data_IF_327187887305
#
_entry.id   IF_327187887305
#
_cell.length_a   1.000
_cell.length_b   1.000
_cell.length_c   1.000
_cell.angle_alpha   90.00
_cell.angle_beta   90.00
_cell.angle_gamma   90.00
#
_symmetry.space_group_name_H-M   'P 1'
#
loop_
_entity.id
_entity.type
_entity.pdbx_description
1 polymer ?
#
# COMPACT_ATOMS: atom_id res chain seq x y z
N UNK A 1 4.18 14.10 9.44
CA UNK A 1 3.00 13.81 7.86
C UNK A 1 3.51 12.79 7.06
N UNK A 2 4.61 13.20 6.80
CA UNK A 2 5.00 12.75 5.41
C UNK A 2 5.88 11.45 5.63
N UNK A 3 5.63 10.12 4.96
CA UNK A 3 6.59 9.27 5.61
C UNK A 3 7.61 9.15 4.91
N UNK A 4 8.98 9.24 5.13
CA UNK A 4 10.58 9.19 5.19
C UNK A 4 10.86 8.13 3.85
N UNK A 5 11.58 8.49 2.91
CA UNK A 5 11.73 7.46 1.77
C UNK A 5 12.28 6.59 1.98
N UNK A 6 13.33 6.75 2.89
CA UNK A 6 14.15 5.88 4.02
C UNK A 6 13.23 4.23 4.04
N UNK A 7 11.93 5.21 4.48
CA UNK A 7 11.22 3.85 5.21
C UNK A 7 10.34 3.28 4.07
N UNK A 8 9.89 3.69 2.96
CA UNK A 8 9.31 2.97 1.99
C UNK A 8 10.57 2.07 0.97
N UNK A 9 11.87 2.63 1.17
CA UNK A 9 12.89 1.35 0.27
C UNK A 9 13.06 0.46 1.28
N UNK A 10 13.17 0.22 2.82
CA UNK A 10 12.81 -0.83 3.55
C UNK A 10 11.69 -1.40 3.41
N UNK A 11 10.65 -0.93 3.26
CA UNK A 11 9.55 -1.64 3.20
C UNK A 11 9.56 -2.30 2.02
N UNK A 12 9.80 -2.07 0.65
CA UNK A 12 10.45 -2.62 -0.69
C UNK A 12 11.56 -4.10 -0.13
N UNK A 13 12.75 -3.59 0.28
CA UNK A 13 13.30 -4.68 1.18
C UNK A 13 12.87 -5.58 1.62
N UNK A 14 12.11 -5.19 2.53
CA UNK A 14 11.57 -6.40 3.45
C UNK A 14 10.08 -6.81 2.30
N UNK A 15 9.24 -6.53 1.55
CA UNK A 15 8.64 -7.46 0.72
C UNK A 15 9.81 -8.04 0.10
N UNK A 16 10.32 -8.07 -0.83
CA UNK A 16 11.77 -8.53 -2.03
C UNK A 16 11.90 -9.63 -0.86
N UNK A 17 12.63 -9.51 0.40
CA UNK A 17 12.89 -10.60 1.46
C UNK A 17 11.64 -11.62 1.79
N UNK A 18 10.71 -11.18 2.06
CA UNK A 18 9.66 -12.04 2.40
C UNK A 18 9.26 -13.05 0.84
N UNK A 19 9.41 -12.28 -0.17
CA UNK A 19 9.02 -12.92 -1.05
C UNK A 19 10.22 -14.49 -1.74
N UNK A 20 11.75 -13.85 -1.27
CA UNK A 20 12.34 -14.74 -1.72
C UNK A 20 12.60 -15.96 -0.37
N UNK A 21 12.32 -15.73 0.56
CA UNK A 21 11.84 -16.35 2.02
C UNK A 21 10.66 -17.58 1.52
N UNK A 22 9.83 -16.64 1.18
CA UNK A 22 8.37 -17.55 0.66
C UNK A 22 8.54 -18.72 -1.07
N UNK A 23 9.37 -18.32 -1.24
CA UNK A 23 9.98 -18.52 -2.63
C UNK A 23 7.94 -18.16 -3.49
N UNK A 24 8.06 -16.64 -3.18
CA UNK A 24 6.59 -16.39 -4.06
C UNK A 24 6.80 -16.27 -5.50
N UNK A 25 5.86 -17.21 -6.50
CA UNK A 25 5.69 -16.56 -7.41
C UNK A 25 5.08 -15.57 -8.09
N UNK A 26 4.86 -14.90 -8.67
CA UNK A 26 3.79 -13.52 -9.39
C UNK A 26 2.62 -14.48 -10.06
N UNK A 27 1.68 -14.29 -9.42
CA UNK A 27 0.67 -14.63 -10.12
C UNK A 27 -0.55 -13.37 -10.02
N UNK A 28 -1.01 -13.84 -11.03
CA UNK A 28 -2.00 -12.42 -11.90
C UNK A 28 -3.42 -12.94 -10.46
N UNK A 29 -4.14 -11.81 -9.82
CA UNK A 29 -5.01 -11.80 -9.02
C UNK A 29 -6.24 -11.45 -9.87
N UNK A 30 -7.18 -12.61 -9.02
CA UNK A 30 -8.21 -12.41 -10.18
C UNK A 30 -9.53 -11.00 -9.27
N UNK A 31 -9.28 -11.01 -8.76
CA UNK A 31 -9.63 -9.85 -7.79
C UNK A 31 -9.37 -8.51 -8.86
N UNK A 32 -8.08 -8.29 -9.05
CA UNK A 32 -7.33 -7.08 -9.91
C UNK A 32 -7.78 -7.28 -11.42
N UNK A 33 -8.01 -8.51 -11.85
CA UNK A 33 -8.66 -8.83 -13.00
C UNK A 33 -10.16 -8.19 -13.29
N UNK A 34 -11.08 -8.56 -12.31
CA UNK A 34 -12.16 -8.05 -12.35
C UNK A 34 -12.25 -6.54 -12.27
N UNK A 35 -11.51 -5.70 -11.70
CA UNK A 35 -11.64 -4.39 -11.54
C UNK A 35 -10.69 -3.98 -12.56
N UNK A 36 -11.31 -2.96 -13.61
CA UNK A 36 -10.22 -2.04 -14.33
C UNK A 36 -10.07 -0.39 -13.63
N UNK A 37 -8.60 -0.49 -13.01
CA UNK A 37 -8.49 0.47 -12.89
C UNK A 37 -8.24 1.18 -13.53
N UNK A 38 -8.26 3.04 -12.90
CA UNK A 38 -8.96 3.97 -14.15
C UNK A 38 -7.30 4.08 -14.90
N UNK A 39 -7.29 3.60 -16.34
CA UNK A 39 -6.37 4.57 -17.01
C UNK A 39 -5.09 4.44 -17.21
N UNK A 40 -4.15 3.49 -16.94
CA UNK A 40 -2.85 3.72 -16.86
C UNK A 40 -2.05 4.24 -18.10
N UNK A 41 -2.82 5.39 -18.57
CA UNK A 41 -2.03 5.80 -20.28
C UNK A 41 -1.42 7.51 -19.83
N UNK A 42 -1.42 7.84 -18.68
CA UNK A 42 -0.51 8.83 -18.37
C UNK A 42 0.88 7.84 -18.20
N UNK A 43 1.54 8.40 -19.82
CA UNK A 43 2.72 8.63 -20.04
C UNK A 43 3.72 9.74 -19.36
N UNK A 44 5.02 9.25 -19.02
CA UNK A 44 6.14 9.92 -18.42
C UNK A 44 6.74 11.30 -18.92
N UNK A 45 5.53 11.55 -19.79
CA UNK A 45 6.02 13.02 -20.99
C UNK A 45 5.79 14.02 -20.39
N UNK A 46 4.57 14.32 -19.00
CA UNK A 46 4.03 16.01 -18.50
C UNK A 46 4.82 16.61 -17.41
N UNK A 47 5.79 15.71 -16.83
CA UNK A 47 6.49 16.10 -15.58
C UNK A 47 7.74 16.56 -15.82
N UNK A 48 8.44 16.83 -17.11
CA UNK A 48 9.85 16.93 -16.44
C UNK A 48 10.84 18.08 -15.23
N UNK A 49 9.67 18.40 -14.49
CA UNK A 49 10.08 19.53 -13.34
C UNK A 49 9.62 19.23 -12.37
N UNK A 50 9.49 17.97 -11.32
CA UNK A 50 8.68 17.53 -10.72
C UNK A 50 9.07 16.18 -10.29
N UNK A 51 9.85 15.70 -9.55
CA UNK A 51 10.52 14.77 -8.74
C UNK A 51 9.33 13.57 -8.45
N UNK A 52 8.17 14.35 -7.68
CA UNK A 52 7.31 13.55 -7.51
C UNK A 52 5.92 13.64 -8.35
N UNK A 53 5.76 11.93 -8.96
CA UNK A 53 4.68 11.95 -9.83
C UNK A 53 3.93 11.98 -9.56
N UNK A 54 3.34 11.74 -8.14
CA UNK A 54 1.83 11.77 -7.15
C UNK A 54 1.97 11.95 -5.78
N UNK A 55 1.34 11.60 -5.15
CA UNK A 55 0.87 11.37 -3.63
C UNK A 55 0.04 9.99 -3.39
N UNK A 56 0.64 9.26 -2.62
CA UNK A 56 -0.30 8.50 -2.04
C UNK A 56 -0.46 8.94 -0.24
N UNK A 57 -1.86 8.98 -0.20
CA UNK A 57 -2.36 8.99 1.25
C UNK A 57 -3.44 8.35 2.30
N UNK A 58 -3.04 8.26 3.14
CA UNK A 58 -4.43 7.68 4.45
C UNK A 58 -5.11 8.88 4.73
N UNK A 59 -6.27 8.67 5.16
CA UNK A 59 -7.16 9.85 5.87
C UNK A 59 -7.68 8.69 6.91
N UNK A 60 -8.59 9.62 8.02
CA UNK A 60 -9.02 8.57 9.19
C UNK A 60 -10.43 8.77 7.87
N UNK A 61 -11.43 8.35 9.24
CA UNK A 61 -13.05 8.22 8.60
C UNK A 61 -13.85 9.89 8.96
N UNK A 62 -12.95 10.73 9.35
CA UNK A 62 -13.45 12.13 9.59
C UNK A 62 -12.53 13.17 8.61
N UNK A 63 -12.25 12.17 7.46
CA UNK A 63 -11.42 13.51 6.22
C UNK A 63 -10.52 13.67 6.60
N UNK A 64 -9.57 13.45 7.79
CA UNK A 64 -8.34 13.99 7.94
C UNK A 64 -6.89 13.18 7.76
N UNK A 65 -5.99 13.88 6.94
CA UNK A 65 -5.26 13.10 6.42
C UNK A 65 -3.71 12.69 7.76
N UNK A 66 -3.78 11.60 7.65
CA UNK A 66 -2.88 10.92 9.05
C UNK A 66 -1.31 10.87 8.36
N UNK A 67 -1.11 10.24 7.12
CA UNK A 67 -0.03 10.48 6.45
C UNK A 67 0.12 10.39 5.17
N UNK A 68 0.91 10.59 4.58
CA UNK A 68 1.51 11.08 3.01
C UNK A 68 2.46 10.52 2.41
N UNK A 69 2.50 9.97 1.30
CA UNK A 69 3.98 9.10 0.51
C UNK A 69 4.05 10.01 -0.37
N UNK A 70 5.23 10.08 -0.90
CA UNK A 70 5.66 10.57 -2.22
C UNK A 70 5.43 9.27 -2.84
N UNK A 71 4.71 9.77 -4.57
CA UNK A 71 4.90 8.44 -5.70
C UNK A 71 6.52 9.62 -6.53
N UNK A 72 7.50 8.60 -6.60
CA UNK A 72 8.72 9.15 -7.34
C UNK A 72 8.75 7.91 -8.40
N UNK A 73 9.13 8.15 -9.50
CA UNK A 73 9.54 7.33 -10.80
C UNK A 73 8.34 6.79 -11.20
N UNK A 74 8.88 5.44 -11.40
CA UNK A 74 8.11 4.26 -11.76
C UNK A 74 6.16 4.09 -11.23
N UNK A 75 5.97 5.15 -10.63
CA UNK A 75 4.79 4.94 -10.60
C UNK A 75 4.01 4.52 -9.01
N UNK A 76 2.96 4.23 -9.02
CA UNK A 76 2.26 3.06 -7.71
C UNK A 76 2.67 1.94 -7.71
N UNK A 77 3.25 1.75 -6.21
CA UNK A 77 3.74 0.40 -5.97
C UNK A 77 3.03 0.13 -4.47
N UNK A 78 2.69 -1.54 -4.42
CA UNK A 78 2.13 -1.78 -3.11
C UNK A 78 3.10 -1.53 -1.88
N UNK A 79 4.48 -0.99 -1.89
CA UNK A 79 5.45 -0.33 -0.98
C UNK A 79 4.68 0.76 -0.41
N UNK A 80 4.19 1.90 -1.10
CA UNK A 80 3.76 3.25 -0.51
C UNK A 80 2.60 2.67 1.05
N UNK A 81 1.01 1.82 0.28
CA UNK A 81 0.63 1.78 0.97
C UNK A 81 0.54 0.46 2.35
N UNK A 82 1.55 -0.01 2.21
CA UNK A 82 2.34 -0.90 2.81
C UNK A 82 2.97 0.42 4.07
N UNK A 83 3.64 1.25 3.66
CA UNK A 83 4.62 1.98 4.46
C UNK A 83 4.07 2.94 5.42
N UNK A 84 2.95 3.43 5.34
CA UNK A 84 1.57 4.36 5.52
C UNK A 84 0.90 3.23 6.70
N UNK A 85 0.60 2.23 6.33
CA UNK A 85 0.08 1.40 7.15
C UNK A 85 0.94 0.92 8.31
N UNK A 86 2.44 0.52 8.10
CA UNK A 86 3.29 0.15 9.41
C UNK A 86 3.39 1.40 10.04
N UNK A 87 3.58 2.85 9.54
CA UNK A 87 3.47 3.63 10.39
C UNK A 87 2.25 3.97 11.56
N UNK A 88 1.02 3.94 10.87
CA UNK A 88 -0.10 3.51 11.69
C UNK A 88 -0.21 2.33 12.93
N UNK A 89 0.17 1.00 11.89
CA UNK A 89 0.12 0.13 13.02
C UNK A 89 1.24 0.51 14.20
N UNK A 90 2.64 0.86 13.96
CA UNK A 90 3.28 1.36 15.35
C UNK A 90 3.25 2.67 16.14
N UNK A 91 2.06 3.10 15.43
CA UNK A 91 1.81 4.60 16.17
C UNK A 91 0.42 4.06 17.02
N UNK A 92 -0.48 3.26 16.93
CA UNK A 92 -1.68 2.96 17.98
C UNK A 92 -1.44 1.90 18.51
N UNK A 93 -2.32 1.84 19.49
CA UNK A 93 -2.08 0.90 20.43
C UNK A 93 -2.06 -0.75 20.31
N UNK A 94 -1.18 -1.65 20.73
CA UNK A 94 -1.30 -3.23 19.93
C UNK A 94 -2.10 -3.87 19.93
N UNK A 95 -3.35 -3.68 20.25
CA UNK A 95 -4.46 -4.61 20.31
C UNK A 95 -5.44 -3.99 19.76
N UNK A 96 -5.16 -2.53 19.42
CA UNK A 96 -6.66 -1.89 18.34
C UNK A 96 -6.90 -2.50 17.57
N UNK A 97 -8.08 -2.86 17.13
CA UNK A 97 -8.54 -2.97 15.38
C UNK A 97 -8.31 -1.70 14.55
N UNK A 98 -7.80 -2.38 13.17
CA UNK A 98 -7.51 -1.27 12.39
C UNK A 98 -8.42 -1.64 10.95
N UNK A 99 -9.62 -0.91 10.71
CA UNK A 99 -10.27 -0.75 9.05
C UNK A 99 -9.15 -0.12 8.02
N UNK A 100 -9.16 -1.03 7.09
CA UNK A 100 -8.18 -0.36 6.02
C UNK A 100 -9.04 -0.29 4.97
N UNK A 101 -9.58 0.76 4.46
CA UNK A 101 -10.49 0.75 3.04
C UNK A 101 -9.51 1.42 2.19
N UNK A 102 -9.44 0.34 0.81
CA UNK A 102 -8.05 0.47 -0.31
C UNK A 102 -8.96 0.39 -1.53
N UNK A 103 -8.41 0.81 -2.47
CA UNK A 103 -8.88 0.57 -3.72
C UNK A 103 -8.22 -1.22 -3.97
N UNK A 104 -9.37 -1.69 -3.95
CA UNK A 104 -8.75 -3.51 -4.67
C UNK A 104 -8.06 -3.65 -3.03
N UNK A 105 -8.94 -3.31 -1.65
CA UNK A 105 -8.57 -3.72 -0.44
C UNK A 105 -8.63 -5.45 -0.28
N UNK A 106 -9.42 -6.62 -1.21
CA UNK A 106 -9.01 -7.47 -1.23
C UNK A 106 -7.98 -8.29 -1.64
N UNK A 107 -6.90 -7.70 -2.80
CA UNK A 107 -5.58 -7.70 -3.12
C UNK A 107 -4.36 -7.40 -2.18
N UNK A 108 -4.70 -6.16 -1.77
CA UNK A 108 -3.65 -5.74 -0.87
C UNK A 108 -3.33 -7.17 0.60
N UNK A 109 -4.83 -7.01 0.83
CA UNK A 109 -5.05 -8.27 2.08
C UNK A 109 -4.64 -9.65 1.89
N UNK A 110 -4.85 -10.06 0.60
CA UNK A 110 -4.15 -11.31 0.01
C UNK A 110 -2.53 -11.44 -0.02
N UNK A 111 -2.32 -9.89 -0.80
CA UNK A 111 -0.89 -10.06 -0.72
C UNK A 111 -0.47 -9.81 0.41
N UNK A 112 -0.68 -9.07 1.34
CA UNK A 112 -0.32 -9.40 3.23
C UNK A 112 0.10 -10.57 3.45
N UNK A 113 -0.77 -11.46 3.59
CA UNK A 113 -1.46 -12.58 3.83
C UNK A 113 -0.27 -13.57 3.36
N UNK A 114 -0.16 -13.44 2.22
CA UNK A 114 0.94 -14.44 0.84
C UNK A 114 2.15 -14.33 1.14
N UNK A 115 2.60 -13.42 1.52
CA UNK A 115 3.86 -12.20 1.99
C UNK A 115 4.07 -12.73 3.35
N UNK A 116 3.32 -12.78 4.32
CA UNK A 116 3.31 -12.90 6.14
C UNK A 116 4.01 -11.57 6.21
N UNK A 117 3.21 -10.47 5.89
CA UNK A 117 3.73 -9.12 5.97
C UNK A 117 3.32 -8.61 7.43
N UNK A 118 4.28 -8.24 8.33
CA UNK A 118 3.42 -8.09 10.05
C UNK A 118 3.03 -9.74 10.49
N UNK A 119 2.89 -10.52 10.70
CA UNK A 119 2.09 -11.55 11.34
C UNK A 119 1.54 -11.44 12.60
N UNK A 120 2.52 -10.47 13.58
CA UNK A 120 2.28 -10.05 14.45
C UNK A 120 0.93 -9.02 15.12
N UNK A 121 0.97 -8.50 13.64
CA UNK A 121 -0.39 -7.27 13.33
C UNK A 121 -1.66 -7.80 13.12
N UNK A 122 -1.68 -9.19 11.95
CA UNK A 122 -2.38 -9.54 11.03
C UNK A 122 -4.16 -9.64 11.87
N UNK A 123 -3.75 -10.02 12.96
CA UNK A 123 -5.10 -10.59 13.46
C UNK A 123 -5.99 -9.29 14.01
N UNK A 124 -5.52 -8.09 13.80
CA UNK A 124 -6.46 -6.60 14.27
C UNK A 124 -6.37 -5.96 12.70
N UNK A 125 -5.61 -6.55 11.91
CA UNK A 125 -5.97 -6.24 10.19
C UNK A 125 -7.14 -6.34 9.69
N UNK A 126 -7.96 -5.49 9.27
CA UNK A 126 -9.31 -5.74 8.47
C UNK A 126 -9.10 -4.76 7.01
N UNK A 127 -9.23 -5.26 6.29
CA UNK A 127 -9.53 -5.10 5.06
C UNK A 127 -11.18 -4.66 4.41
N UNK A 128 -11.49 -3.62 3.88
CA UNK A 128 -12.33 -3.59 2.81
C UNK A 128 -12.35 -2.30 1.30
N UNK A 129 -12.97 -3.28 0.48
CA UNK A 129 -12.83 -2.60 -0.38
C UNK A 129 -14.46 -1.56 -0.96
N UNK A 130 -14.27 -0.48 -1.20
CA UNK A 130 -15.48 0.82 -1.87
C UNK A 130 -15.86 0.04 -2.73
N UNK A 131 -17.70 -0.16 -2.42
CA UNK A 131 -18.16 -0.90 -3.96
C UNK A 131 -18.42 0.37 -5.39
N UNK A 132 -18.12 1.29 -4.67
CA UNK A 132 -18.32 2.51 -5.47
C UNK A 132 -16.82 2.83 -6.20
N UNK A 133 -16.35 2.64 -7.22
CA UNK A 133 -15.43 3.14 -8.10
C UNK A 133 -15.66 3.67 -8.91
#
# INVERSE_FOLDING_TARGET
>A
MFIDPANLDRVKEYIADQERILKIRKKPDKCADSHKAGNDNRNETTWKSCDDTGIMGACCRHDAVIHLCNIHGTGENRALPLAILERIIKTIEPNRPIGVLYDLGCSLDKFIDLRRIWPESRSRLSFGTSVFH
#
